data_IF_727535507789
#
_entry.id   IF_727535507789
#
_cell.length_a   1.000
_cell.length_b   1.000
_cell.length_c   1.000
_cell.angle_alpha   90.00
_cell.angle_beta   90.00
_cell.angle_gamma   90.00
#
_symmetry.space_group_name_H-M   'P 1'
#
loop_
_entity.id
_entity.type
_entity.pdbx_description
1 polymer ?
#
# COMPACT_ATOMS: atom_id res chain seq x y z
N UNK A 1 -8.42 -22.24 -2.37
CA UNK A 1 -9.13 -20.96 -3.15
C UNK A 1 -8.74 -20.16 -2.39
N UNK A 2 -8.38 -19.09 -2.05
CA UNK A 2 -8.18 -18.31 -0.89
C UNK A 2 -8.90 -17.08 -0.74
N UNK A 3 -9.95 -16.99 -2.08
CA UNK A 3 -10.70 -16.21 -2.64
C UNK A 3 -12.16 -16.18 -2.55
N UNK A 4 -12.88 -15.49 -1.80
CA UNK A 4 -14.71 -15.49 -2.03
C UNK A 4 -15.09 -14.70 -2.90
N UNK A 5 -15.57 -16.43 -3.98
CA UNK A 5 -16.19 -15.67 -6.02
C UNK A 5 -17.49 -16.16 -5.63
N UNK A 6 -18.03 -14.57 -5.83
CA UNK A 6 -19.83 -14.58 -6.09
C UNK A 6 -20.25 -15.57 -6.95
N UNK A 7 -19.67 -15.03 -8.28
CA UNK A 7 -19.83 -16.07 -9.79
C UNK A 7 -17.83 -16.24 -10.01
N UNK A 8 -18.18 -16.12 -11.60
CA UNK A 8 -16.73 -16.66 -12.86
C UNK A 8 -16.11 -15.10 -12.24
N UNK A 9 -16.78 -13.86 -12.37
CA UNK A 9 -16.43 -12.89 -13.14
C UNK A 9 -16.25 -12.00 -11.69
N UNK A 10 -16.57 -12.21 -10.91
CA UNK A 10 -17.23 -11.71 -9.64
C UNK A 10 -16.41 -11.80 -8.03
N UNK A 11 -15.80 -11.24 -7.58
CA UNK A 11 -15.24 -11.68 -6.65
C UNK A 11 -15.31 -10.35 -5.46
N UNK A 12 -15.41 -11.12 -3.65
CA UNK A 12 -15.13 -10.03 -2.75
C UNK A 12 -13.67 -9.96 -2.76
N UNK A 13 -13.38 -8.79 -3.13
CA UNK A 13 -11.85 -7.97 -2.75
C UNK A 13 -11.19 -8.80 -1.82
N UNK A 14 -9.57 -9.09 -2.19
CA UNK A 14 -8.84 -10.02 -1.16
C UNK A 14 -7.58 -8.83 -0.69
N UNK A 15 -7.72 -7.64 -1.24
CA UNK A 15 -6.95 -6.38 -0.93
C UNK A 15 -7.28 -5.07 -2.18
N UNK A 16 -7.48 -3.92 -0.77
CA UNK A 16 -7.80 -2.50 -1.28
C UNK A 16 -6.99 -2.46 -2.53
N UNK A 17 -6.00 -3.00 -2.77
CA UNK A 17 -5.56 -2.54 -4.11
C UNK A 17 -6.33 -2.96 -5.10
N UNK A 18 -7.31 -3.01 -5.25
CA UNK A 18 -8.20 -3.57 -6.09
C UNK A 18 -9.08 -2.48 -7.12
N UNK A 19 -8.59 -1.03 -6.04
CA UNK A 19 -9.09 0.13 -6.50
C UNK A 19 -8.11 0.86 -7.10
N UNK A 20 -6.62 0.70 -7.22
CA UNK A 20 -5.88 1.68 -7.38
C UNK A 20 -5.77 1.57 -8.84
N UNK A 21 -6.17 1.03 -9.76
CA UNK A 21 -5.97 0.84 -11.11
C UNK A 21 -7.37 2.12 -11.60
N UNK A 22 -8.31 2.08 -10.99
CA UNK A 22 -9.57 2.47 -11.55
C UNK A 22 -9.16 4.22 -10.45
N UNK A 23 -8.75 4.15 -9.64
CA UNK A 23 -9.00 5.74 -9.12
C UNK A 23 -7.29 6.00 -9.68
N UNK A 24 -6.54 5.34 -10.07
CA UNK A 24 -5.69 6.44 -11.17
C UNK A 24 -5.85 6.65 -12.29
N UNK A 25 -6.55 5.47 -12.59
CA UNK A 25 -7.79 6.11 -14.42
C UNK A 25 -8.42 7.53 -14.09
N UNK A 26 -9.11 7.77 -12.80
CA UNK A 26 -9.87 8.68 -12.77
C UNK A 26 -8.69 9.88 -12.23
N UNK A 27 -7.71 9.74 -12.52
CA UNK A 27 -6.71 11.16 -12.85
C UNK A 27 -6.07 11.33 -11.28
N UNK A 28 -6.17 10.84 -9.91
CA UNK A 28 -5.95 10.58 -9.09
C UNK A 28 -4.32 10.62 -8.63
N UNK A 29 -3.60 11.61 -8.31
CA UNK A 29 -1.98 11.25 -8.28
C UNK A 29 -1.56 11.27 -6.60
N UNK A 30 -2.18 11.16 -5.55
CA UNK A 30 -2.41 10.76 -4.46
C UNK A 30 -3.69 10.45 -3.73
N UNK A 31 -3.65 9.10 -2.56
CA UNK A 31 -4.93 9.03 -2.23
C UNK A 31 -4.60 8.21 -1.45
N UNK A 32 -6.00 7.49 -0.19
CA UNK A 32 -5.80 6.94 0.24
C UNK A 32 -7.46 5.79 0.22
N UNK A 33 -7.28 4.54 0.24
CA UNK A 33 -8.15 3.84 0.22
C UNK A 33 -8.56 3.02 1.52
N UNK A 34 -9.59 2.80 2.18
CA UNK A 34 -9.61 2.18 3.49
C UNK A 34 -11.36 1.24 3.36
N UNK A 35 -11.11 -0.15 3.93
CA UNK A 35 -12.23 -0.84 3.62
C UNK A 35 -12.21 -2.15 3.91
N UNK A 36 -12.96 -2.64 3.98
CA UNK A 36 -13.17 -4.25 4.26
C UNK A 36 -12.51 -5.03 3.21
N UNK A 37 -11.92 -6.28 3.25
CA UNK A 37 -11.07 -7.04 2.64
C UNK A 37 -11.82 -8.89 2.62
N UNK A 38 -11.63 -9.25 2.37
CA UNK A 38 -12.13 -10.79 2.21
C UNK A 38 -11.42 -11.80 1.97
N UNK A 39 -10.82 -12.73 2.75
CA UNK A 39 -10.06 -13.96 2.28
C UNK A 39 -10.47 -15.64 3.11
N UNK A 40 -9.95 -16.46 2.04
CA UNK A 40 -10.16 -17.48 3.10
C UNK A 40 -9.38 -18.18 3.71
N UNK A 41 -8.99 -18.06 4.54
CA UNK A 41 -7.63 -18.27 5.54
C UNK A 41 -8.09 -19.39 6.76
N UNK A 42 -7.11 -19.78 7.15
CA UNK A 42 -7.19 -20.19 8.26
C UNK A 42 -8.05 -19.86 9.51
N UNK A 43 -8.64 -20.62 10.53
CA UNK A 43 -9.72 -20.58 11.55
C UNK A 43 -8.36 -20.84 12.73
N UNK A 44 -7.95 -19.57 12.97
CA UNK A 44 -7.08 -19.09 14.18
C UNK A 44 -7.02 -18.10 14.72
N UNK A 45 -6.60 -17.55 15.91
CA UNK A 45 -6.62 -16.65 16.90
C UNK A 45 -6.12 -15.43 15.82
N UNK A 46 -5.31 -15.28 14.77
CA UNK A 46 -4.84 -14.78 14.13
C UNK A 46 -4.92 -14.44 13.10
N UNK A 47 -6.31 -15.44 11.96
CA UNK A 47 -6.95 -14.98 10.92
C UNK A 47 -8.45 -15.04 11.33
N UNK A 48 -8.79 -14.06 10.53
CA UNK A 48 -10.35 -13.66 10.41
C UNK A 48 -10.97 -13.58 9.13
N UNK A 49 -12.20 -13.98 8.57
CA UNK A 49 -12.22 -14.53 7.10
C UNK A 49 -12.38 -12.76 6.52
N UNK A 50 -12.51 -11.47 6.91
CA UNK A 50 -13.27 -10.26 7.13
C UNK A 50 -12.15 -9.56 7.78
N UNK A 51 -11.39 -8.64 7.54
CA UNK A 51 -10.43 -7.65 8.28
C UNK A 51 -10.31 -6.62 6.90
N UNK A 52 -9.55 -5.31 7.94
CA UNK A 52 -9.48 -3.74 7.21
C UNK A 52 -8.48 -3.73 7.10
N UNK A 53 -7.94 -3.41 5.59
CA UNK A 53 -7.25 -2.34 4.97
C UNK A 53 -6.71 -1.14 4.88
N UNK A 54 -5.75 -0.46 4.73
CA UNK A 54 -5.72 1.60 4.59
C UNK A 54 -4.75 1.19 3.51
N UNK A 55 -4.42 1.78 2.33
CA UNK A 55 -3.79 1.80 1.10
C UNK A 55 -3.34 3.16 0.81
N UNK A 56 -2.16 3.07 0.43
CA UNK A 56 -1.85 4.98 -0.16
C UNK A 56 -0.82 4.70 -0.96
N UNK A 57 -1.58 5.58 -1.78
CA UNK A 57 -0.92 5.84 -3.37
C UNK A 57 -0.11 7.32 -3.68
N UNK A 58 0.73 7.29 -4.10
CA UNK A 58 1.50 8.70 -4.34
C UNK A 58 2.09 8.75 -5.81
N UNK A 59 1.34 9.45 -6.81
CA UNK A 59 2.84 9.31 -7.96
C UNK A 59 3.36 10.73 -7.93
N UNK A 60 4.91 10.58 -8.29
CA UNK A 60 5.55 11.50 -8.51
C UNK A 60 5.95 12.08 -9.90
N UNK A 61 5.55 13.37 -10.43
CA UNK A 61 5.68 14.04 -11.22
C UNK A 61 7.03 14.33 -11.88
N UNK A 62 7.67 14.44 -13.00
CA UNK A 62 8.84 14.56 -13.58
C UNK A 62 9.41 15.57 -12.84
N UNK A 63 9.00 16.78 -12.74
CA UNK A 63 9.27 17.66 -12.06
C UNK A 63 9.87 17.74 -10.55
N UNK A 64 8.77 16.49 -9.99
CA UNK A 64 9.35 16.33 -8.22
C UNK A 64 10.46 15.16 -8.40
N UNK A 65 10.68 14.47 -8.94
CA UNK A 65 11.60 13.48 -9.48
C UNK A 65 12.67 14.30 -10.07
N UNK A 66 13.21 15.42 -10.50
CA UNK A 66 14.29 15.90 -10.77
C UNK A 66 14.99 16.46 -9.30
N UNK A 67 14.47 16.62 -8.37
CA UNK A 67 15.15 16.46 -6.64
C UNK A 67 16.45 15.28 -6.45
N UNK A 68 15.72 14.05 -6.49
CA UNK A 68 16.67 13.18 -7.36
C UNK A 68 17.70 13.32 -7.30
N UNK A 69 17.96 14.22 -8.98
CA UNK A 69 19.29 14.64 -9.37
C UNK A 69 20.04 15.82 -8.65
N UNK A 70 19.13 16.33 -7.84
CA UNK A 70 19.59 17.85 -6.72
C UNK A 70 20.39 16.98 -5.78
N UNK A 71 20.04 15.57 -5.53
CA UNK A 71 20.23 15.12 -4.16
C UNK A 71 21.63 13.87 -4.61
N UNK A 72 21.62 14.11 -5.87
CA UNK A 72 22.67 12.91 -6.60
C UNK A 72 21.72 11.34 -6.54
N UNK A 73 21.04 11.01 -6.28
CA UNK A 73 19.96 9.92 -5.91
C UNK A 73 19.49 9.42 -7.09
N UNK A 74 19.17 8.22 -7.31
CA UNK A 74 18.50 7.28 -8.44
C UNK A 74 17.25 7.97 -7.97
N UNK A 75 16.30 8.57 -9.01
CA UNK A 75 14.81 8.28 -9.01
C UNK A 75 14.12 7.38 -7.82
N UNK A 76 14.42 6.18 -8.19
CA UNK A 76 14.20 4.92 -7.33
C UNK A 76 14.50 5.09 -5.83
N UNK A 77 15.84 5.23 -5.77
CA UNK A 77 16.48 5.58 -4.18
C UNK A 77 15.46 6.48 -3.77
N UNK A 78 14.91 7.87 -4.47
CA UNK A 78 14.02 9.21 -3.94
C UNK A 78 12.90 8.33 -3.46
N UNK A 79 12.32 7.71 -4.38
CA UNK A 79 10.37 6.98 -3.85
C UNK A 79 10.50 6.60 -2.78
N UNK A 80 11.99 5.55 -2.89
CA UNK A 80 11.97 4.76 -1.58
C UNK A 80 12.14 5.10 -0.85
N UNK A 81 12.71 6.45 -0.90
CA UNK A 81 13.03 7.28 1.05
C UNK A 81 11.87 8.41 1.25
N UNK A 82 11.06 8.73 0.40
CA UNK A 82 10.21 8.96 0.88
C UNK A 82 8.77 8.48 1.15
N UNK A 83 8.52 7.58 0.57
CA UNK A 83 7.61 6.03 1.17
C UNK A 83 8.37 5.89 2.51
N UNK A 84 9.65 5.08 2.76
CA UNK A 84 10.32 4.72 4.27
C UNK A 84 9.73 5.95 4.70
N UNK A 85 10.06 7.07 4.63
CA UNK A 85 9.93 8.65 5.98
C UNK A 85 8.01 8.45 6.40
N UNK A 86 7.88 8.91 4.86
CA UNK A 86 6.20 8.57 5.15
C UNK A 86 5.42 7.67 6.53
N UNK A 87 5.81 6.44 6.04
CA UNK A 87 5.31 4.70 6.91
C UNK A 87 6.09 5.55 8.18
N UNK A 88 7.45 5.74 8.46
CA UNK A 88 8.06 5.91 9.85
C UNK A 88 7.81 6.84 10.39
N UNK A 89 7.28 7.95 10.18
CA UNK A 89 6.45 9.18 10.30
C UNK A 89 5.39 8.81 11.12
N UNK A 90 4.38 7.99 10.34
CA UNK A 90 2.98 7.34 10.75
C UNK A 90 2.99 6.64 12.00
N UNK A 91 4.66 5.88 12.26
CA UNK A 91 4.49 5.07 13.17
C UNK A 91 4.85 5.51 14.34
N UNK A 92 5.83 6.52 14.25
CA UNK A 92 6.40 7.60 15.18
C UNK A 92 5.12 8.37 16.02
N UNK A 93 4.36 8.75 14.77
CA UNK A 93 2.81 9.56 15.39
C UNK A 93 2.10 8.67 16.35
N UNK A 94 1.87 7.64 15.76
CA UNK A 94 1.17 6.62 16.78
C UNK A 94 1.81 5.76 17.95
N UNK A 95 2.97 5.78 17.88
CA UNK A 95 3.50 4.84 18.64
C UNK A 95 4.49 5.56 19.64
N UNK A 96 4.99 6.49 19.23
CA UNK A 96 6.15 6.97 19.78
C UNK A 96 7.60 6.63 19.48
N UNK A 97 8.49 6.14 19.90
CA UNK A 97 10.14 6.03 19.72
C UNK A 97 10.03 4.79 19.96
N UNK A 98 9.95 4.02 18.87
CA UNK A 98 9.90 2.31 18.77
C UNK A 98 10.60 1.89 17.23
N UNK A 99 11.69 0.65 18.13
CA UNK A 99 12.30 -0.08 17.27
C UNK A 99 11.43 -0.43 15.34
N UNK A 100 12.17 -0.40 14.48
CA UNK A 100 11.61 -0.23 13.17
C UNK A 100 12.61 -1.44 12.39
N UNK A 101 11.97 -2.24 11.19
CA UNK A 101 12.77 -2.64 10.40
C UNK A 101 12.31 -2.79 9.28
N UNK A 102 12.97 -2.79 8.01
CA UNK A 102 12.45 -2.99 6.59
C UNK A 102 12.98 -4.27 6.37
N UNK A 103 12.34 -5.33 5.78
CA UNK A 103 12.33 -6.57 5.16
C UNK A 103 12.18 -6.50 3.54
N UNK A 104 12.82 -7.21 2.77
CA UNK A 104 12.74 -6.99 1.57
C UNK A 104 11.51 -8.08 1.34
N UNK A 105 10.67 -7.69 0.87
CA UNK A 105 9.86 -8.30 -0.41
C UNK A 105 9.27 -8.98 -1.61
N UNK A 106 8.47 -9.31 -2.26
CA UNK A 106 8.20 -9.46 -3.65
C UNK A 106 6.59 -9.29 -3.35
N UNK A 107 6.22 -8.66 -4.31
CA UNK A 107 5.07 -8.15 -5.01
C UNK A 107 4.89 -8.04 -6.49
N UNK A 108 3.34 -8.71 -6.99
CA UNK A 108 3.42 -9.18 -8.21
C UNK A 108 2.89 -7.67 -9.34
#
# INVERSE_FOLDING_TARGET
SDTYYLNNETVLRTHTSAHQTTLLQQGHNQFLVTGDVYRRDEIDMSHYPIFHQMEGVKIFTPAELEKAKELGIDERQYVEHDLKRALEGMVKTLFGDVEMRWVDAYFP
#
